data_IF_763964353490
#
_entry.id   IF_763964353490
#
_cell.length_a   1.000
_cell.length_b   1.000
_cell.length_c   1.000
_cell.angle_alpha   90.00
_cell.angle_beta   90.00
_cell.angle_gamma   90.00
#
_symmetry.space_group_name_H-M   'P 1'
#
loop_
_entity.id
_entity.type
_entity.pdbx_description
1 polymer ?
#
# COMPACT_ATOMS: atom_id res chain seq x y z
N UNK A 1 16.35 27.79 -8.63
CA UNK A 1 15.18 28.10 -8.63
C UNK A 1 14.75 28.68 -9.49
N UNK A 2 14.24 28.07 -10.13
CA UNK A 2 13.18 28.30 -11.50
C UNK A 2 12.06 29.01 -10.65
N UNK A 3 11.90 30.68 -10.58
CA UNK A 3 10.40 31.45 -10.46
C UNK A 3 9.12 30.80 -11.61
N UNK A 4 8.31 29.39 -11.00
CA UNK A 4 7.22 28.97 -11.42
C UNK A 4 6.59 30.68 -11.72
N UNK A 5 6.34 31.40 -12.63
CA UNK A 5 5.01 32.50 -13.12
C UNK A 5 4.12 31.71 -12.02
N UNK A 6 3.25 32.76 -12.25
CA UNK A 6 1.89 32.43 -11.29
C UNK A 6 0.71 32.25 -12.04
N UNK A 7 1.27 30.37 -12.76
CA UNK A 7 0.13 29.68 -12.87
C UNK A 7 -1.14 29.38 -12.07
N UNK A 8 -2.27 29.55 -12.37
CA UNK A 8 -3.02 29.10 -11.52
C UNK A 8 -3.24 27.87 -10.90
N UNK A 9 -2.85 27.17 -9.84
CA UNK A 9 -3.72 26.18 -9.10
C UNK A 9 -4.72 25.47 -9.82
N UNK A 10 -5.23 24.84 -10.30
CA UNK A 10 -6.30 24.20 -10.96
C UNK A 10 -7.31 24.32 -9.98
N UNK A 11 -8.75 24.19 -9.76
CA UNK A 11 -9.17 23.84 -9.18
C UNK A 11 -9.32 22.56 -8.61
N UNK A 12 -8.87 21.60 -8.16
CA UNK A 12 -9.57 20.21 -7.48
C UNK A 12 -10.49 20.47 -6.49
N UNK A 13 -11.72 19.14 -7.55
CA UNK A 13 -13.30 18.58 -7.28
C UNK A 13 -12.60 17.23 -6.95
N UNK A 14 -11.84 16.87 -5.67
CA UNK A 14 -11.71 14.81 -5.30
C UNK A 14 -12.97 14.82 -4.82
N UNK A 15 -13.29 13.48 -5.40
CA UNK A 15 -14.56 12.54 -4.87
C UNK A 15 -14.45 11.20 -4.74
N UNK A 16 -12.84 10.72 -5.37
CA UNK A 16 -12.78 9.53 -5.22
C UNK A 16 -11.24 9.28 -4.74
N UNK A 17 -10.64 8.36 -4.35
CA UNK A 17 -9.45 7.82 -3.42
C UNK A 17 -8.34 8.20 -4.55
N UNK A 18 -8.34 8.09 -6.24
CA UNK A 18 -7.08 7.88 -7.11
C UNK A 18 -7.39 8.99 -7.85
N UNK A 19 -6.24 9.49 -8.30
CA UNK A 19 -6.42 10.14 -9.64
C UNK A 19 -6.02 9.90 -10.75
N UNK A 20 -6.55 9.49 -11.98
CA UNK A 20 -6.12 9.35 -13.17
C UNK A 20 -5.52 10.51 -13.49
N UNK A 21 -4.58 10.36 -14.53
CA UNK A 21 -4.05 11.85 -15.52
C UNK A 21 -3.49 11.49 -16.50
N UNK A 22 -4.01 11.94 -17.41
CA UNK A 22 -3.55 11.67 -19.16
C UNK A 22 -3.46 12.86 -19.57
N UNK A 23 -2.20 13.09 -20.37
CA UNK A 23 -1.50 14.35 -21.19
C UNK A 23 -1.53 13.74 -22.57
N UNK A 24 -1.56 13.05 -23.17
CA UNK A 24 -2.08 12.75 -24.64
C UNK A 24 -3.22 13.01 -25.27
N UNK A 25 -3.74 13.29 -26.71
CA UNK A 25 -5.13 12.93 -27.08
C UNK A 25 -5.30 10.64 -26.74
N UNK A 26 -4.35 10.05 -27.38
CA UNK A 26 -4.67 8.67 -26.88
C UNK A 26 -4.48 8.26 -25.88
N UNK A 27 -3.50 8.80 -24.73
CA UNK A 27 -3.73 8.24 -23.22
C UNK A 27 -5.36 8.99 -23.12
N UNK A 28 -5.86 10.19 -23.16
CA UNK A 28 -7.35 10.65 -22.76
C UNK A 28 -7.87 9.26 -23.20
N UNK A 29 -8.03 8.74 -24.31
CA UNK A 29 -9.07 7.88 -24.75
C UNK A 29 -8.77 6.79 -23.90
N UNK A 30 -7.89 6.25 -23.40
CA UNK A 30 -7.98 5.24 -23.12
C UNK A 30 -8.47 4.91 -21.26
N UNK A 31 -7.37 6.68 -20.53
CA UNK A 31 -7.66 6.33 -19.49
C UNK A 31 -9.65 7.23 -19.50
N UNK A 32 -10.17 7.38 -20.47
CA UNK A 32 -11.35 7.64 -20.42
C UNK A 32 -12.25 5.95 -20.47
N UNK A 33 -11.67 4.76 -20.78
CA UNK A 33 -12.29 3.67 -20.73
C UNK A 33 -12.15 2.96 -19.62
N UNK A 34 -10.60 3.40 -19.08
CA UNK A 34 -9.98 2.77 -17.41
C UNK A 34 -11.37 3.08 -16.55
N UNK A 35 -11.65 4.72 -16.43
CA UNK A 35 -12.65 5.61 -15.87
C UNK A 35 -13.99 4.86 -15.16
N UNK A 36 -14.31 4.46 -16.90
CA UNK A 36 -15.70 3.34 -16.63
C UNK A 36 -15.63 2.06 -16.06
N UNK A 37 -13.91 1.32 -16.24
CA UNK A 37 -13.78 0.32 -15.38
C UNK A 37 -13.56 0.39 -13.98
N UNK A 38 -12.80 1.75 -13.36
CA UNK A 38 -12.07 1.82 -12.43
C UNK A 38 -13.34 3.40 -11.54
N UNK A 39 -14.23 3.49 -11.19
CA UNK A 39 -15.29 4.08 -10.69
C UNK A 39 -14.27 5.25 -9.82
N UNK A 40 -13.52 4.29 -8.93
CA UNK A 40 -12.60 5.05 -7.45
C UNK A 40 -12.10 6.01 -8.26
N UNK A 41 -11.53 6.22 -9.49
CA UNK A 41 -10.51 6.99 -9.83
C UNK A 41 -11.08 8.57 -10.63
N UNK A 42 -10.46 9.83 -9.78
CA UNK A 42 -10.97 10.93 -10.62
C UNK A 42 -10.04 11.22 -11.74
N UNK A 43 -10.80 11.16 -13.21
CA UNK A 43 -9.96 11.52 -14.37
C UNK A 43 -9.82 13.14 -14.78
N UNK A 44 -8.23 13.27 -14.86
CA UNK A 44 -8.04 14.77 -15.37
C UNK A 44 -7.00 14.39 -16.88
N UNK A 45 -7.38 15.15 -17.66
CA UNK A 45 -6.64 15.44 -18.70
C UNK A 45 -6.57 17.02 -19.30
N UNK A 46 -6.10 17.41 -20.69
CA UNK A 46 -5.57 18.59 -20.78
C UNK A 46 -6.92 19.08 -21.04
N UNK A 47 -7.17 20.36 -21.21
CA UNK A 47 -9.09 21.17 -21.73
C UNK A 47 -8.89 20.81 -23.59
N UNK A 48 -7.71 21.35 -24.01
CA UNK A 48 -6.84 21.18 -25.71
C UNK A 48 -7.87 19.31 -26.06
N UNK A 49 -8.37 18.48 -25.10
CA UNK A 49 -8.64 17.07 -25.30
C UNK A 49 -10.10 16.78 -25.29
N UNK A 50 -11.12 18.10 -24.89
CA UNK A 50 -12.42 17.93 -24.33
C UNK A 50 -13.38 17.58 -25.59
N UNK A 51 -14.13 16.66 -24.55
CA UNK A 51 -15.42 16.40 -25.62
C UNK A 51 -16.71 16.52 -25.92
N UNK A 52 -16.81 17.70 -24.54
CA UNK A 52 -17.83 18.25 -24.06
C UNK A 52 -18.68 17.20 -23.65
N UNK A 53 -18.11 16.57 -23.10
CA UNK A 53 -19.27 15.71 -22.07
C UNK A 53 -18.81 15.41 -20.74
N UNK A 54 -18.00 15.95 -20.37
CA UNK A 54 -16.56 15.86 -19.36
C UNK A 54 -17.69 16.02 -18.10
N UNK A 55 -18.40 16.84 -18.03
CA UNK A 55 -19.51 17.40 -16.71
C UNK A 55 -20.11 16.62 -16.22
N UNK A 56 -20.53 15.86 -17.51
CA UNK A 56 -21.80 14.85 -17.29
C UNK A 56 -21.42 13.34 -16.84
N UNK A 57 -19.97 13.24 -16.64
CA UNK A 57 -19.20 12.09 -17.12
C UNK A 57 -18.10 12.44 -15.34
N UNK A 58 -18.02 13.95 -14.83
CA UNK A 58 -17.73 13.98 -13.33
C UNK A 58 -15.70 13.89 -14.04
N UNK A 59 -15.67 13.97 -15.48
CA UNK A 59 -14.22 14.75 -15.60
C UNK A 59 -13.69 15.74 -15.55
N UNK A 60 -12.31 16.09 -15.10
CA UNK A 60 -11.85 17.12 -15.00
C UNK A 60 -11.09 17.70 -15.53
N UNK A 61 -11.19 19.06 -16.46
CA UNK A 61 -10.46 19.27 -17.15
C UNK A 61 -9.73 20.36 -16.29
N UNK A 62 -8.05 20.53 -16.82
CA UNK A 62 -7.22 21.26 -16.67
C UNK A 62 -6.51 21.93 -17.98
N UNK A 63 -5.68 23.55 -17.66
CA UNK A 63 -5.07 23.99 -18.54
C UNK A 63 -3.59 23.78 -17.63
N UNK A 64 -2.33 24.70 -18.69
CA UNK A 64 -1.50 24.80 -18.22
C UNK A 64 -0.21 22.87 -17.81
N UNK A 65 0.53 23.74 -17.04
CA UNK A 65 1.42 21.97 -17.12
C UNK A 65 1.14 21.28 -16.14
N UNK A 66 1.44 20.04 -16.47
CA UNK A 66 0.68 19.05 -15.45
C UNK A 66 1.56 18.52 -14.53
N UNK A 67 3.03 19.64 -14.26
CA UNK A 67 3.50 19.16 -12.96
C UNK A 67 2.80 19.99 -12.04
N UNK A 68 1.90 21.14 -12.05
CA UNK A 68 1.39 21.95 -11.41
C UNK A 68 0.15 21.24 -10.36
N UNK A 69 -0.49 20.68 -11.65
CA UNK A 69 -1.38 19.59 -11.44
C UNK A 69 -0.90 18.64 -10.38
N UNK A 70 0.05 18.19 -10.64
CA UNK A 70 0.57 16.82 -10.13
C UNK A 70 0.78 17.49 -8.68
N UNK A 71 1.77 18.58 -8.48
CA UNK A 71 1.96 18.95 -7.11
C UNK A 71 0.84 19.00 -6.35
N UNK A 72 -0.72 19.77 -7.30
CA UNK A 72 -1.51 20.03 -6.72
C UNK A 72 -2.41 18.83 -5.77
N UNK A 73 -2.52 17.49 -6.51
CA UNK A 73 -2.72 17.14 -6.17
C UNK A 73 -2.34 15.60 -5.42
N UNK A 74 -0.86 15.17 -5.30
CA UNK A 74 0.09 14.21 -4.83
C UNK A 74 -0.65 13.83 -3.55
N UNK A 75 -0.25 14.71 -2.62
CA UNK A 75 -1.04 14.08 -1.24
C UNK A 75 -2.48 14.30 -1.18
N UNK A 76 -3.11 14.35 -2.07
CA UNK A 76 -4.95 14.42 -2.18
C UNK A 76 -5.48 13.25 -2.53
N UNK A 77 -4.86 12.47 -3.05
CA UNK A 77 -5.39 10.92 -3.51
C UNK A 77 -4.19 10.25 -2.84
N UNK A 78 -5.17 8.95 -2.17
CA UNK A 78 -4.32 7.28 -2.16
C UNK A 78 -3.22 6.76 -2.88
N UNK A 79 -3.26 7.29 -4.40
CA UNK A 79 -2.57 6.46 -5.00
C UNK A 79 -3.11 7.32 -6.65
N UNK A 80 -2.19 7.60 -7.07
CA UNK A 80 -1.44 8.15 -8.98
C UNK A 80 -1.89 7.41 -10.07
N UNK A 81 -2.21 7.47 -11.38
CA UNK A 81 -2.52 6.63 -12.44
C UNK A 81 -2.45 7.28 -13.39
N UNK A 82 -1.14 7.60 -14.15
CA UNK A 82 -0.45 8.09 -14.74
C UNK A 82 -0.32 7.90 -16.32
N UNK A 83 -0.76 8.13 -17.12
CA UNK A 83 -0.60 8.05 -18.31
C UNK A 83 0.66 9.19 -19.22
N UNK A 84 1.53 9.01 -18.62
CA UNK A 84 2.93 9.84 -18.64
C UNK A 84 4.47 9.10 -18.75
N UNK A 85 4.99 9.42 -19.74
CA UNK A 85 6.52 8.67 -19.32
C UNK A 85 6.99 8.61 -18.08
N UNK A 86 7.64 7.43 -18.15
CA UNK A 86 7.92 7.43 -16.06
C UNK A 86 8.98 8.03 -16.44
N UNK A 87 9.68 8.63 -17.02
CA UNK A 87 10.98 10.12 -16.49
C UNK A 87 10.61 10.81 -16.67
N UNK A 88 9.23 11.52 -17.19
CA UNK A 88 8.76 12.69 -16.97
C UNK A 88 8.31 12.50 -15.43
N UNK A 89 7.63 11.67 -15.19
CA UNK A 89 7.06 11.19 -14.11
C UNK A 89 7.94 11.56 -12.67
N UNK A 90 8.84 11.07 -13.02
CA UNK A 90 10.49 10.85 -11.73
C UNK A 90 10.38 12.12 -11.90
N UNK A 91 10.76 12.97 -13.02
CA UNK A 91 11.32 14.44 -12.57
C UNK A 91 10.55 15.37 -12.11
N UNK A 92 9.06 15.04 -12.08
CA UNK A 92 7.69 15.72 -11.44
C UNK A 92 7.86 15.60 -10.04
N UNK A 93 7.60 14.28 -9.39
CA UNK A 93 7.26 13.86 -7.96
C UNK A 93 8.54 13.93 -7.66
N UNK A 94 9.64 13.63 -8.01
CA UNK A 94 10.75 13.76 -6.99
C UNK A 94 10.85 14.91 -5.75
N UNK A 95 10.65 16.19 -6.17
CA UNK A 95 10.79 17.33 -5.45
C UNK A 95 9.78 17.00 -4.41
N UNK A 96 8.46 16.20 -4.40
CA UNK A 96 6.99 16.18 -3.51
C UNK A 96 7.46 14.96 -2.88
N UNK A 97 8.43 14.25 -3.08
CA UNK A 97 8.73 12.91 -2.03
C UNK A 97 9.36 13.53 -0.57
N UNK A 98 8.45 12.53 0.52
CA UNK A 98 9.14 12.61 1.54
C UNK A 98 9.30 11.60 2.30
N UNK A 99 8.62 10.28 2.52
CA UNK A 99 8.45 9.10 3.30
C UNK A 99 7.43 8.26 2.57
N UNK A 100 8.81 6.71 2.20
CA UNK A 100 7.57 5.31 1.76
C UNK A 100 6.03 5.40 2.32
N UNK A 101 5.97 6.00 3.59
CA UNK A 101 4.52 5.61 4.62
C UNK A 101 3.72 6.29 4.18
N UNK A 102 4.06 7.71 3.87
CA UNK A 102 2.81 8.76 3.42
C UNK A 102 2.84 8.78 1.89
N UNK A 103 4.05 8.97 1.16
CA UNK A 103 3.55 9.35 -0.35
C UNK A 103 2.73 8.09 -0.80
N UNK A 104 1.57 8.49 -1.60
CA UNK A 104 0.87 8.14 -2.70
C UNK A 104 1.51 7.16 -3.31
N UNK A 105 0.70 5.99 -3.82
CA UNK A 105 1.27 4.73 -4.60
C UNK A 105 0.76 5.71 -6.11
N UNK A 106 2.05 5.65 -6.71
CA UNK A 106 2.24 6.12 -8.18
C UNK A 106 2.25 5.01 -9.21
N UNK A 107 1.11 4.69 -9.77
CA UNK A 107 1.12 4.01 -11.45
C UNK A 107 1.51 4.62 -12.90
N UNK A 108 2.23 4.16 -13.25
CA UNK A 108 2.70 4.26 -14.85
C UNK A 108 2.22 3.57 -15.87
N UNK A 109 1.55 4.42 -17.02
CA UNK A 109 1.00 3.84 -18.23
C UNK A 109 1.50 4.47 -19.14
N UNK A 110 2.16 3.22 -19.86
CA UNK A 110 2.25 3.52 -21.54
C UNK A 110 1.19 4.53 -22.36
N UNK A 111 1.65 4.91 -23.13
CA UNK A 111 0.65 5.93 -23.90
C UNK A 111 -0.55 5.14 -24.94
N UNK A 112 -0.10 3.50 -24.86
CA UNK A 112 -0.80 2.41 -25.40
C UNK A 112 -1.60 1.75 -24.63
N UNK A 113 -1.25 2.14 -23.63
CA UNK A 113 -1.83 1.01 -22.33
C UNK A 113 -1.51 -0.34 -22.55
N UNK A 114 -0.04 -0.55 -23.02
CA UNK A 114 0.35 -1.90 -22.84
C UNK A 114 1.19 -2.63 -21.54
N UNK A 115 1.75 -1.58 -20.88
CA UNK A 115 2.53 -1.89 -19.36
C UNK A 115 1.68 -0.43 -18.82
N UNK A 116 1.59 -1.35 -17.56
CA UNK A 116 1.14 -0.82 -15.92
C UNK A 116 2.61 -0.59 -15.31
N UNK A 117 2.69 0.18 -14.42
CA UNK A 117 4.44 -0.19 -14.18
C UNK A 117 4.24 0.89 -12.72
N UNK A 118 4.33 -0.09 -11.62
CA UNK A 118 4.50 0.37 -10.16
C UNK A 118 5.61 1.10 -9.85
N UNK A 119 5.50 2.17 -9.42
CA UNK A 119 6.82 3.15 -9.56
C UNK A 119 7.44 3.41 -8.05
N UNK A 120 6.17 3.75 -7.22
CA UNK A 120 6.71 4.64 -5.61
C UNK A 120 5.32 3.94 -5.07
N UNK A 121 5.52 3.96 -3.42
CA UNK A 121 4.93 2.94 -2.54
C UNK A 121 4.38 1.92 -3.14
N UNK A 122 5.07 0.55 -3.63
CA UNK A 122 4.83 -0.64 -3.65
C UNK A 122 4.00 -1.28 -2.84
N UNK A 123 4.56 -1.28 -1.33
CA UNK A 123 4.00 -2.48 -0.71
C UNK A 123 2.61 -1.11 -0.03
N UNK A 124 3.65 -0.77 1.08
CA UNK A 124 2.50 -0.07 1.95
C UNK A 124 1.15 0.78 1.69
N UNK A 125 1.78 1.70 0.43
CA UNK A 125 1.25 2.55 -0.19
C UNK A 125 0.01 1.87 -1.04
N UNK A 126 0.43 0.29 -1.66
CA UNK A 126 -0.53 -0.25 -2.56
C UNK A 126 -0.15 0.26 -3.99
N UNK A 127 0.62 0.41 -4.16
CA UNK A 127 1.20 0.89 -5.96
C UNK A 127 1.32 -0.74 -6.65
N UNK A 128 1.82 -1.91 -6.25
CA UNK A 128 2.05 -3.22 -6.91
C UNK A 128 0.50 -3.46 -7.09
N UNK A 129 -0.27 -3.85 -5.56
CA UNK A 129 -1.54 -4.02 -6.06
C UNK A 129 -2.30 -3.21 -6.98
N UNK A 130 -2.40 -2.43 -6.73
CA UNK A 130 -3.37 -1.53 -7.93
C UNK A 130 -2.55 -1.24 -8.90
N UNK A 131 -1.08 -1.94 -9.72
CA UNK A 131 -0.71 -1.98 -10.86
C UNK A 131 -1.33 -3.20 -11.34
N UNK A 132 -1.56 -4.84 -10.31
CA UNK A 132 -2.27 -5.84 -10.89
C UNK A 132 -3.74 -5.47 -11.60
N UNK A 133 -4.54 -4.55 -10.43
CA UNK A 133 -5.75 -4.48 -10.65
C UNK A 133 -5.75 -3.70 -11.88
N UNK A 134 -5.60 -2.55 -12.53
CA UNK A 134 -4.95 -1.71 -13.09
C UNK A 134 -4.83 -2.80 -14.87
N UNK A 135 -3.95 -3.31 -14.63
CA UNK A 135 -3.02 -4.15 -15.72
C UNK A 135 -4.35 -4.96 -16.43
N UNK A 136 -5.25 -5.64 -15.27
CA UNK A 136 -6.01 -6.83 -15.09
C UNK A 136 -7.43 -5.82 -16.15
N UNK A 137 -7.84 -4.58 -15.78
CA UNK A 137 -9.10 -4.08 -16.66
C UNK A 137 -8.31 -3.24 -18.05
N UNK A 138 -6.93 -3.29 -18.06
CA UNK A 138 -6.62 -2.65 -19.42
C UNK A 138 -6.55 -4.05 -20.46
N UNK A 139 -6.21 -5.12 -20.18
CA UNK A 139 -5.40 -6.33 -20.78
C UNK A 139 -3.81 -5.84 -20.57
N UNK A 140 -3.01 -5.24 -19.77
CA UNK A 140 -1.99 -4.72 -20.02
C UNK A 140 -1.02 -5.85 -19.55
N UNK A 141 0.41 -5.12 -19.56
CA UNK A 141 1.24 -6.30 -18.52
C UNK A 141 1.40 -5.26 -17.56
N UNK A 142 1.31 -6.03 -15.66
CA UNK A 142 1.80 -5.30 -14.84
C UNK A 142 3.09 -5.49 -14.69
N UNK A 143 4.10 -4.51 -14.62
CA UNK A 143 5.31 -4.37 -14.15
C UNK A 143 5.94 -3.68 -12.78
N UNK A 144 6.44 -5.27 -12.04
CA UNK A 144 6.64 -4.62 -10.71
C UNK A 144 7.78 -5.67 -10.52
N UNK A 145 8.66 -4.62 -9.63
CA UNK A 145 10.33 -4.78 -9.60
C UNK A 145 10.46 -5.12 -7.90
N UNK A 146 9.77 -4.92 -7.48
CA UNK A 146 9.93 -5.64 -5.45
C UNK A 146 10.10 -6.74 -5.58
N UNK A 147 11.29 -7.32 -4.77
CA UNK A 147 12.21 -8.45 -4.95
C UNK A 147 11.02 -9.44 -4.06
N UNK A 148 10.29 -9.30 -3.12
CA UNK A 148 9.36 -9.68 -2.79
C UNK A 148 8.47 -10.64 -3.40
N UNK A 149 7.98 -9.70 -4.02
CA UNK A 149 6.86 -10.02 -5.11
C UNK A 149 7.17 -10.46 -6.61
N UNK A 150 8.27 -10.31 -6.96
CA UNK A 150 9.29 -11.05 -7.86
C UNK A 150 9.63 -12.24 -7.20
N UNK A 151 10.14 -13.16 -6.12
CA UNK A 151 10.71 -13.77 -5.59
C UNK A 151 9.14 -14.46 -5.08
N UNK A 152 8.14 -14.44 -5.61
CA UNK A 152 7.08 -14.51 -4.54
C UNK A 152 7.10 -14.68 -3.10
N UNK A 153 7.74 -14.47 -2.49
CA UNK A 153 7.85 -14.52 -1.06
C UNK A 153 7.49 -13.91 0.20
N UNK A 154 7.25 -13.72 1.44
CA UNK A 154 6.52 -13.03 2.19
C UNK A 154 7.10 -11.70 2.16
N UNK A 155 6.35 -10.47 2.37
CA UNK A 155 6.42 -9.29 1.82
C UNK A 155 6.47 -9.07 3.85
N UNK A 156 7.03 -8.64 4.11
CA UNK A 156 7.43 -8.50 5.82
C UNK A 156 6.43 -7.48 6.53
N UNK A 157 6.26 -6.47 5.65
CA UNK A 157 5.80 -4.99 5.88
C UNK A 157 4.52 -5.31 5.57
N UNK A 158 3.74 -6.07 4.90
CA UNK A 158 2.61 -6.69 4.33
C UNK A 158 1.79 -7.86 5.45
N UNK A 159 2.70 -8.33 6.01
CA UNK A 159 2.84 -9.83 6.45
C UNK A 159 1.77 -9.77 7.40
N UNK A 160 0.13 -10.53 7.34
CA UNK A 160 -1.26 -10.36 8.12
C UNK A 160 -1.70 -8.68 7.73
N UNK A 161 -1.65 -7.96 7.10
CA UNK A 161 -2.27 -6.83 7.06
C UNK A 161 -3.36 -6.69 6.51
N UNK A 162 -3.95 -8.12 5.42
CA UNK A 162 -5.53 -7.94 5.55
C UNK A 162 -6.05 -8.36 5.87
N UNK A 163 -5.60 -9.00 7.27
CA UNK A 163 -6.26 -9.47 9.01
C UNK A 163 -6.21 -8.49 9.84
N UNK A 164 -5.72 -7.29 9.62
CA UNK A 164 -5.67 -6.40 10.54
C UNK A 164 -4.83 -6.55 11.69
N UNK A 165 -3.54 -7.16 11.53
CA UNK A 165 -2.37 -7.74 12.26
C UNK A 165 -1.95 -6.78 12.06
N UNK A 166 -1.13 -6.14 13.58
CA UNK A 166 -0.12 -4.70 13.70
C UNK A 166 0.67 -5.51 14.33
N UNK A 167 2.22 -4.37 13.96
CA UNK A 167 3.45 -4.88 14.47
C UNK A 167 3.60 -4.33 15.70
N UNK A 168 4.79 -4.90 16.66
CA UNK A 168 4.78 -3.90 18.00
C UNK A 168 5.75 -3.41 18.14
N UNK A 169 7.16 -3.56 16.71
CA UNK A 169 7.95 -2.55 16.45
C UNK A 169 8.53 -2.68 15.02
N UNK A 170 9.07 -1.65 14.81
CA UNK A 170 9.55 -1.37 13.14
C UNK A 170 10.77 -1.93 13.12
N UNK A 171 11.79 -1.98 14.50
CA UNK A 171 13.15 -2.37 14.43
C UNK A 171 13.93 -2.86 13.64
N UNK A 172 13.07 -3.76 13.26
CA UNK A 172 13.61 -4.94 12.71
C UNK A 172 12.83 -5.68 11.39
N UNK A 173 12.44 -4.40 10.68
CA UNK A 173 11.39 -5.07 9.91
C UNK A 173 12.14 -5.01 8.55
N UNK A 174 13.36 -3.83 8.44
CA UNK A 174 14.55 -4.20 7.55
C UNK A 174 14.86 -5.18 7.74
N UNK A 175 15.61 -5.77 8.58
CA UNK A 175 16.40 -6.57 8.91
C UNK A 175 15.43 -7.96 8.45
N UNK A 176 14.37 -8.14 8.48
CA UNK A 176 14.20 -9.49 8.92
C UNK A 176 13.14 -9.37 6.92
N UNK A 177 12.62 -8.39 6.17
CA UNK A 177 12.44 -8.33 4.97
C UNK A 177 13.84 -8.50 4.24
N UNK A 178 15.16 -8.01 4.60
CA UNK A 178 16.33 -8.74 3.89
C UNK A 178 16.66 -10.26 4.10
N UNK A 179 16.45 -10.06 5.29
CA UNK A 179 16.40 -12.15 5.25
C UNK A 179 16.21 -13.02 4.47
N UNK A 180 14.38 -12.66 4.39
CA UNK A 180 13.41 -13.25 3.72
C UNK A 180 13.48 -13.16 2.05
N UNK A 181 14.23 -11.88 1.97
CA UNK A 181 14.49 -11.54 -0.02
C UNK A 181 16.05 -12.60 0.16
N UNK A 182 16.96 -12.12 0.72
CA UNK A 182 18.70 -12.87 0.43
C UNK A 182 18.62 -14.60 0.94
N UNK A 183 16.49 -14.82 0.97
CA UNK A 183 16.86 -16.92 1.17
C UNK A 183 18.09 -17.00 2.35
N UNK A 184 18.21 -16.34 3.42
CA UNK A 184 18.71 -16.75 4.80
C UNK A 184 17.42 -17.68 5.90
N UNK A 185 18.36 -18.31 6.65
CA UNK A 185 16.92 -19.10 7.91
C UNK A 185 16.26 -17.65 8.35
N UNK A 186 15.05 -18.08 8.04
CA UNK A 186 13.83 -17.31 8.45
C UNK A 186 12.84 -18.27 9.24
N UNK A 187 12.37 -18.30 10.97
CA UNK A 187 11.74 -18.76 11.19
C UNK A 187 10.19 -18.16 11.52
N UNK A 188 9.05 -19.08 11.77
CA UNK A 188 7.56 -18.21 11.41
C UNK A 188 7.23 -19.05 12.64
N UNK A 189 6.89 -18.53 13.91
CA UNK A 189 5.67 -19.23 15.02
C UNK A 189 4.27 -18.19 15.05
N UNK A 190 3.52 -19.40 15.01
CA UNK A 190 1.98 -19.13 14.71
C UNK A 190 1.57 -19.83 16.23
N UNK A 191 1.06 -18.32 17.11
CA UNK A 191 0.09 -19.23 18.33
C UNK A 191 -1.18 -18.54 18.34
N UNK A 192 -1.50 -17.49 17.41
CA UNK A 192 -2.61 -17.07 16.85
C UNK A 192 -2.73 -16.36 15.87
N UNK A 193 -3.77 -15.73 15.57
CA UNK A 193 -4.54 -15.61 14.55
C UNK A 193 -4.56 -16.34 13.23
N UNK A 194 -5.05 -15.75 11.88
CA UNK A 194 -5.48 -16.41 11.53
C UNK A 194 -4.01 -17.06 10.24
N UNK A 195 -4.73 -18.68 9.71
CA UNK A 195 -3.61 -19.30 9.34
C UNK A 195 -3.32 -19.34 7.73
N UNK A 196 -4.09 -18.55 7.17
CA UNK A 196 -4.53 -18.33 5.64
C UNK A 196 -3.52 -17.56 4.97
N UNK A 197 -2.73 -17.11 5.43
CA UNK A 197 -1.51 -15.85 5.50
C UNK A 197 -0.59 -15.95 4.05
N UNK A 198 -0.28 -17.63 3.72
CA UNK A 198 0.00 -17.56 2.58
C UNK A 198 -1.07 -17.71 1.35
N UNK A 199 -0.32 -16.94 0.23
CA UNK A 199 -1.09 -16.81 -0.89
C UNK A 199 -0.90 -17.13 -2.24
N UNK A 200 0.64 -18.01 -2.39
CA UNK A 200 0.47 -18.54 -3.76
C UNK A 200 0.30 -19.66 -3.41
N UNK A 201 -0.52 -20.44 -4.58
CA UNK A 201 0.32 -22.06 -4.63
C UNK A 201 1.12 -23.20 -4.84
N UNK A 202 2.62 -22.55 -4.54
CA UNK A 202 3.47 -23.55 -4.84
C UNK A 202 4.03 -23.40 -2.79
N UNK A 203 4.31 -24.49 -2.64
CA UNK A 203 5.04 -24.47 -0.74
C UNK A 203 5.81 -23.19 -0.17
N UNK A 204 5.96 -22.79 0.44
CA UNK A 204 6.66 -22.04 1.50
C UNK A 204 7.99 -22.23 0.70
N UNK A 205 9.01 -21.01 0.58
CA UNK A 205 10.55 -20.91 0.25
C UNK A 205 11.30 -21.52 1.31
N UNK A 206 12.00 -23.04 0.94
CA UNK A 206 12.56 -23.56 1.78
C UNK A 206 13.51 -22.69 2.81
N UNK A 207 14.05 -21.66 2.63
CA UNK A 207 14.60 -20.49 3.98
C UNK A 207 13.53 -20.54 5.30
N UNK A 208 12.60 -20.21 4.73
CA UNK A 208 11.50 -20.16 5.48
C UNK A 208 10.52 -21.45 6.55
N UNK A 209 10.82 -21.52 7.25
CA UNK A 209 10.62 -22.54 8.51
C UNK A 209 9.80 -22.36 9.52
N UNK A 210 8.01 -23.27 9.75
CA UNK A 210 7.69 -23.32 10.96
C UNK A 210 8.46 -23.73 11.94
N UNK A 211 7.94 -23.11 12.80
CA UNK A 211 8.33 -23.56 14.87
C UNK A 211 7.21 -23.62 15.22
N UNK A 212 6.67 -24.79 16.11
CA UNK A 212 5.20 -24.96 17.12
C UNK A 212 5.74 -24.05 18.36
N UNK A 213 7.02 -23.63 18.91
CA UNK A 213 7.52 -23.05 19.79
C UNK A 213 8.26 -21.51 19.50
N UNK A 214 8.35 -20.77 20.42
CA UNK A 214 8.84 -19.63 20.40
C UNK A 214 10.73 -19.71 20.63
N UNK A 215 10.83 -21.00 21.23
CA UNK A 215 12.06 -21.66 21.96
C UNK A 215 12.47 -22.36 21.18
N UNK A 216 11.90 -23.39 20.46
CA UNK A 216 12.46 -23.68 18.85
C UNK A 216 12.61 -23.18 17.56
N UNK A 217 12.35 -22.16 17.72
CA UNK A 217 12.72 -21.36 16.62
C UNK A 217 14.25 -20.60 17.40
N UNK A 218 14.11 -20.07 18.68
CA UNK A 218 15.57 -19.44 18.85
C UNK A 218 16.91 -20.71 18.89
N UNK A 219 16.42 -21.48 19.25
CA UNK A 219 17.27 -22.97 19.36
C UNK A 219 18.04 -22.97 17.74
N UNK A 220 17.04 -22.52 16.72
CA UNK A 220 17.60 -22.67 14.99
C UNK A 220 18.14 -21.69 14.70
N UNK A 221 18.71 -20.47 15.96
CA UNK A 221 19.24 -19.58 15.39
C UNK A 221 19.06 -18.85 13.79
N UNK A 222 17.72 -18.02 13.82
CA UNK A 222 17.36 -18.01 12.27
C UNK A 222 17.90 -16.38 12.38
N UNK A 223 18.50 -16.20 11.17
CA UNK A 223 18.72 -14.39 10.33
C UNK A 223 17.45 -13.74 10.90
N UNK A 224 16.42 -14.09 10.34
CA UNK A 224 14.80 -13.46 10.88
C UNK A 224 13.92 -14.42 11.50
N UNK A 225 13.10 -14.03 12.16
CA UNK A 225 11.59 -14.54 12.76
C UNK A 225 10.53 -13.60 12.67
N UNK A 226 9.49 -14.28 12.13
CA UNK A 226 8.06 -13.95 12.25
C UNK A 226 7.03 -14.53 13.37
N UNK A 227 6.52 -13.67 14.54
CA UNK A 227 6.76 -14.50 15.52
C UNK A 227 4.94 -13.87 15.69
N UNK A 228 3.49 -14.85 15.67
CA UNK A 228 2.09 -14.56 15.29
C UNK A 228 1.63 -14.74 16.85
N UNK A 229 1.65 -13.60 17.75
CA UNK A 229 1.04 -14.30 19.07
C UNK A 229 0.61 -13.00 19.56
N UNK A 230 -0.97 -13.20 20.49
CA UNK A 230 -1.74 -12.28 21.39
C UNK A 230 -0.88 -12.00 22.66
N UNK A 231 -0.25 -12.92 23.14
CA UNK A 231 0.31 -12.41 24.62
C UNK A 231 1.55 -12.10 25.10
N UNK A 232 2.06 -11.27 25.96
CA UNK A 232 3.39 -11.36 26.07
C UNK A 232 4.28 -12.64 25.97
N UNK A 233 5.47 -12.01 25.38
CA UNK A 233 6.90 -12.81 25.86
C UNK A 233 7.36 -12.92 27.01
N UNK A 234 7.52 -14.82 27.35
CA UNK A 234 8.30 -14.81 28.69
C UNK A 234 9.78 -14.61 28.47
N UNK A 235 9.71 -14.25 29.84
CA UNK A 235 11.60 -13.70 29.65
C UNK A 235 12.66 -14.70 28.99
N UNK A 236 12.49 -15.63 29.18
CA UNK A 236 13.15 -17.09 28.39
C UNK A 236 13.49 -16.63 26.56
N UNK A 237 11.55 -16.75 26.42
CA UNK A 237 11.84 -16.08 24.89
C UNK A 237 11.82 -14.58 24.20
N UNK A 238 12.18 -13.77 24.73
CA UNK A 238 12.68 -12.54 24.69
C UNK A 238 13.95 -12.49 23.75
N UNK A 239 14.71 -13.02 23.46
CA UNK A 239 16.10 -13.14 23.18
C UNK A 239 15.83 -13.44 21.60
N UNK A 240 14.42 -13.66 21.08
CA UNK A 240 14.42 -13.52 19.58
C UNK A 240 13.60 -12.66 18.99
N UNK A 241 13.25 -11.30 19.93
CA UNK A 241 13.29 -10.08 19.14
C UNK A 241 14.38 -9.13 19.33
N UNK A 242 16.04 -10.01 19.20
CA UNK A 242 17.23 -9.50 18.25
C UNK A 242 17.36 -9.44 16.66
N UNK A 243 16.23 -10.72 16.28
CA UNK A 243 16.20 -10.66 14.76
C UNK A 243 14.80 -11.15 14.56
N UNK A 244 13.59 -10.91 15.63
CA UNK A 244 12.24 -10.90 15.22
C UNK A 244 11.23 -10.05 15.42
N UNK A 245 10.02 -9.77 14.37
CA UNK A 245 9.04 -9.13 14.54
C UNK A 245 7.84 -9.27 14.96
N UNK A 246 6.98 -9.10 16.11
CA UNK A 246 5.67 -9.21 16.80
C UNK A 246 4.88 -8.65 15.88
N UNK A 247 3.85 -9.72 15.30
CA UNK A 247 2.18 -9.90 14.93
C UNK A 247 1.56 -10.05 15.73
N UNK A 248 0.99 -8.89 15.73
CA UNK A 248 -0.45 -9.16 17.17
C UNK A 248 -1.39 -9.24 16.08
N UNK A 249 -2.09 -10.45 16.38
CA UNK A 249 -3.66 -10.32 15.32
C UNK A 249 -5.05 -9.91 16.92
N UNK A 250 -5.52 -9.87 16.19
CA UNK A 250 -7.19 -9.20 16.65
C UNK A 250 -8.00 -10.32 17.23
N UNK A 251 -7.76 -10.23 18.43
CA UNK A 251 -8.34 -12.21 19.46
C UNK A 251 -8.99 -11.06 20.05
N UNK A 252 -9.43 -10.43 20.63
CA UNK A 252 -10.48 -9.82 21.90
C UNK A 252 -11.81 -9.57 20.48
N UNK A 253 -12.89 -10.18 21.05
CA UNK A 253 -14.31 -9.75 20.79
C UNK A 253 -14.78 -8.79 22.43
N UNK A 254 -15.19 -7.49 22.40
CA UNK A 254 -15.91 -7.06 23.17
C UNK A 254 -17.44 -6.64 22.66
N UNK A 255 -18.18 -7.30 24.01
CA UNK A 255 -19.58 -7.06 23.72
C UNK A 255 -20.51 -5.77 24.76
N UNK A 256 -20.71 -4.86 23.63
CA UNK A 256 -21.59 -3.47 24.84
C UNK A 256 -22.56 -3.95 25.05
N UNK A 257 -23.37 -3.57 26.02
CA UNK A 257 -24.52 -3.45 25.96
C UNK A 257 -24.65 -1.80 27.10
N UNK A 258 -25.24 -0.96 26.42
CA UNK A 258 -25.74 0.40 26.68
C UNK A 258 -26.78 0.56 26.58
N UNK A 259 -27.17 1.65 27.62
CA UNK A 259 -28.85 2.61 27.63
C UNK A 259 -28.95 3.62 26.77
N UNK A 260 -30.22 3.45 25.49
CA UNK A 260 -30.38 4.77 24.79
C UNK A 260 -29.46 6.00 25.34
N UNK A 261 -28.42 6.66 24.60
CA UNK A 261 -27.87 8.21 24.58
C UNK A 261 -26.53 8.22 25.62
N UNK A 262 -26.09 7.04 25.75
CA UNK A 262 -24.98 6.47 26.19
C UNK A 262 -24.12 6.94 25.01
N UNK A 263 -23.04 8.12 25.65
CA UNK A 263 -21.98 9.07 24.41
C UNK A 263 -20.90 7.46 24.44
N UNK A 264 -20.22 7.93 23.09
CA UNK A 264 -19.00 7.30 22.56
C UNK A 264 -18.40 7.40 23.88
N UNK A 265 -17.93 8.32 24.26
CA UNK A 265 -16.88 8.72 25.07
C UNK A 265 -16.98 7.99 26.50
N UNK A 266 -18.38 7.94 26.92
CA UNK A 266 -18.53 6.91 28.05
C UNK A 266 -17.99 5.61 28.06
N UNK A 267 -18.71 5.07 26.81
CA UNK A 267 -18.57 4.14 26.36
C UNK A 267 -16.94 3.03 25.95
N UNK A 268 -16.28 4.42 25.43
CA UNK A 268 -14.69 4.33 25.26
C UNK A 268 -13.93 4.33 26.56
N UNK A 269 -14.32 5.12 27.77
CA UNK A 269 -13.71 5.13 28.78
C UNK A 269 -14.22 4.09 29.98
N UNK A 270 -15.06 3.13 29.65
CA UNK A 270 -15.57 2.04 30.41
C UNK A 270 -14.47 0.54 29.48
N UNK A 271 -14.33 0.96 28.51
CA UNK A 271 -13.30 -0.47 27.53
C UNK A 271 -12.29 0.01 27.99
N UNK A 272 -11.44 0.89 28.04
CA UNK A 272 -10.48 1.12 28.45
C UNK A 272 -10.11 1.08 30.24
N UNK A 273 -10.70 1.39 31.01
CA UNK A 273 -10.48 0.97 32.39
C UNK A 273 -10.96 -0.86 32.90
N UNK A 274 -11.57 -1.41 31.95
CA UNK A 274 -11.87 -2.72 31.68
C UNK A 274 -10.78 -3.61 31.33
N UNK A 275 -10.05 -3.00 30.39
CA UNK A 275 -8.71 -3.53 29.78
C UNK A 275 -7.42 -3.33 30.61
N UNK A 276 -7.47 -2.31 31.70
CA UNK A 276 -6.02 -2.03 32.51
C UNK A 276 -6.35 -3.34 33.76
N UNK A 277 -7.82 -3.42 34.10
CA UNK A 277 -7.48 -4.60 34.79
C UNK A 277 -7.29 -6.23 34.93
#
# INVERSE_FOLDING_TARGET
VIQLAEEEIPKINQKNDYAIVAITKHSAEIARKLRGLFPNGDLYYPHKFAKGDEEGLGIQLYDGNVRILLSAIFYKYKGLILFISLGAVVRMIAPLLKDKKIDPAVVVIDDRGKNVISVLSGHLGGANELTREIAALLHANPVITTASDVQQTIAVDLFGSRFGWVWDSEEHLTKVSAAVVNEEPVAIVQESGERSWWLYDHPLPKNIMLYPTILDAIDAKPSGALIITHRLLAPEEKSILQCGIIFRPKVIVIGIGCNRGTSGEEIQSVIEETLLE
#
